data_IF_320238736734
#
_entry.id   IF_320238736734
#
_cell.length_a   1.000
_cell.length_b   1.000
_cell.length_c   1.000
_cell.angle_alpha   90.00
_cell.angle_beta   90.00
_cell.angle_gamma   90.00
#
_symmetry.space_group_name_H-M   'P 1'
#
loop_
_entity.id
_entity.type
_entity.pdbx_description
1 polymer ?
#
# COMPACT_ATOMS: atom_id res chain seq x y z
N UNK A 1 -16.96 22.63 3.03
CA UNK A 1 -15.57 22.93 2.49
C UNK A 1 -15.29 21.24 2.51
N UNK A 2 -14.90 20.74 1.49
CA UNK A 2 -14.66 19.09 1.17
C UNK A 2 -13.80 18.56 2.11
N UNK A 3 -13.73 17.31 2.89
CA UNK A 3 -12.72 16.96 3.63
C UNK A 3 -11.46 16.32 2.62
N UNK A 4 -10.32 16.61 3.64
CA UNK A 4 -9.16 16.40 3.06
C UNK A 4 -8.95 15.52 3.07
N UNK A 5 -8.35 14.60 2.11
CA UNK A 5 -7.64 13.15 2.20
C UNK A 5 -6.33 13.46 2.71
N UNK A 6 -6.04 11.95 2.99
CA UNK A 6 -4.43 11.74 3.92
C UNK A 6 -3.91 10.59 3.26
N UNK A 7 -2.88 10.33 3.92
CA UNK A 7 -2.04 8.97 3.78
C UNK A 7 -1.84 8.97 5.36
N UNK A 8 -2.41 7.83 5.56
CA UNK A 8 -3.52 6.37 4.98
C UNK A 8 -4.60 6.92 4.32
N UNK A 9 -5.05 6.12 3.72
CA UNK A 9 -6.90 6.89 2.45
C UNK A 9 -7.49 6.18 3.31
N UNK A 10 -7.68 5.34 4.18
CA UNK A 10 -8.87 4.44 5.09
C UNK A 10 -8.76 5.39 6.69
N UNK A 11 -9.55 4.92 7.06
CA UNK A 11 -9.21 5.43 8.93
C UNK A 11 -8.20 4.28 9.48
N UNK A 12 -8.05 5.02 10.59
CA UNK A 12 -6.24 4.36 10.63
C UNK A 12 -6.20 2.93 11.56
N UNK A 13 -7.39 2.74 12.14
CA UNK A 13 -7.55 1.25 12.43
C UNK A 13 -8.39 0.50 11.21
N UNK A 14 -8.12 0.95 10.00
CA UNK A 14 -8.30 -0.11 9.37
C UNK A 14 -7.32 -0.71 8.35
N UNK A 15 -7.27 -2.01 8.23
CA UNK A 15 -6.15 -2.31 8.06
C UNK A 15 -6.18 -3.34 6.44
N UNK A 16 -6.20 -2.44 5.39
CA UNK A 16 -6.37 -3.36 4.34
C UNK A 16 -5.44 -2.89 3.40
N UNK A 17 -4.37 -3.68 3.14
CA UNK A 17 -2.97 -3.88 2.24
C UNK A 17 -3.96 -4.36 0.46
N UNK A 18 -2.44 -4.67 -0.09
CA UNK A 18 -2.84 -5.00 -1.83
C UNK A 18 -3.96 -4.08 -2.25
N UNK A 19 -4.10 -3.12 -2.29
CA UNK A 19 -5.09 -2.43 -2.06
C UNK A 19 -4.93 -2.09 -4.00
N UNK A 20 -6.02 -2.94 -4.48
CA UNK A 20 -6.03 -2.64 -6.06
C UNK A 20 -7.57 -1.93 -6.13
N UNK A 21 -6.80 -0.31 -6.98
CA UNK A 21 -8.02 0.50 -7.10
C UNK A 21 -9.31 0.03 -8.82
N UNK A 22 -10.50 0.37 -8.13
CA UNK A 22 -11.10 0.28 -9.62
C UNK A 22 -12.10 2.01 -9.50
N UNK A 23 -12.73 2.65 -10.83
CA UNK A 23 -13.46 3.22 -11.06
C UNK A 23 -14.50 2.74 -11.67
N UNK A 24 -16.05 2.53 -11.00
CA UNK A 24 -17.11 2.23 -11.65
C UNK A 24 -17.60 2.81 -11.42
N UNK A 25 -18.72 3.24 -12.15
CA UNK A 25 -19.39 4.57 -12.28
C UNK A 25 -19.01 5.73 -11.77
N UNK A 26 -19.21 6.26 -10.77
CA UNK A 26 -18.72 7.88 -10.11
C UNK A 26 -18.08 7.55 -9.12
N UNK A 27 -17.82 6.26 -8.92
CA UNK A 27 -17.20 6.10 -7.41
C UNK A 27 -15.67 4.98 -7.61
N UNK A 28 -14.63 5.48 -7.22
CA UNK A 28 -13.65 4.80 -6.77
C UNK A 28 -13.55 3.62 -5.38
N UNK A 29 -13.38 2.28 -5.71
CA UNK A 29 -13.67 0.81 -4.98
C UNK A 29 -11.82 0.81 -4.48
N UNK A 30 -11.77 0.21 -3.49
CA UNK A 30 -10.03 -0.46 -3.23
C UNK A 30 -10.72 -1.74 -2.86
N UNK A 31 -10.61 -3.08 -3.23
CA UNK A 31 -10.35 -4.22 -2.75
C UNK A 31 -8.92 -4.45 -2.71
N UNK A 32 -8.98 -5.21 -1.26
CA UNK A 32 -7.70 -5.46 -0.91
C UNK A 32 -7.80 -6.81 -0.29
N UNK A 33 -6.60 -7.41 0.42
CA UNK A 33 -6.30 -8.26 1.33
C UNK A 33 -7.21 -7.26 2.99
N UNK A 34 -7.19 -8.16 3.76
CA UNK A 34 -8.00 -8.15 5.19
C UNK A 34 -6.46 -8.48 6.48
N UNK A 35 -5.94 -7.69 6.68
CA UNK A 35 -4.87 -7.90 7.48
C UNK A 35 -6.09 -7.97 9.06
N UNK A 36 -5.54 -8.13 10.15
CA UNK A 36 -6.01 -8.12 11.76
C UNK A 36 -4.71 -7.16 12.57
N UNK A 37 -5.29 -5.83 13.20
CA UNK A 37 -4.71 -5.56 13.84
C UNK A 37 -4.28 -6.67 15.12
N UNK A 38 -2.62 -6.52 15.21
CA UNK A 38 -2.16 -7.51 16.10
C UNK A 38 -1.98 -9.21 15.60
N UNK A 39 -1.97 -9.28 14.56
CA UNK A 39 -2.31 -10.40 13.41
C UNK A 39 -1.39 -11.38 13.25
N UNK A 40 -0.87 -12.28 13.31
CA UNK A 40 0.35 -13.37 13.90
C UNK A 40 0.69 -13.55 12.53
N UNK A 41 -0.44 -13.46 11.24
CA UNK A 41 -0.08 -13.88 9.79
C UNK A 41 -0.93 -13.24 8.99
N UNK A 42 -0.39 -12.78 7.62
CA UNK A 42 -1.50 -12.34 6.41
C UNK A 42 -2.58 -11.98 6.65
N UNK A 43 -3.14 -10.84 6.11
CA UNK A 43 -4.59 -11.11 5.80
C UNK A 43 -5.73 -12.11 6.45
N UNK A 44 -5.67 -12.19 7.56
CA UNK A 44 -6.64 -13.20 8.62
C UNK A 44 -7.97 -13.17 8.59
N UNK A 45 -8.52 -11.95 7.97
CA UNK A 45 -10.03 -11.48 8.12
C UNK A 45 -10.40 -11.74 6.52
N UNK A 46 -12.00 -11.94 6.22
CA UNK A 46 -12.59 -11.79 5.26
C UNK A 46 -12.79 -10.42 4.25
N UNK A 47 -12.34 -10.58 3.13
CA UNK A 47 -12.53 -9.41 2.37
C UNK A 47 -13.87 -8.23 2.80
N UNK A 48 -13.58 -7.17 2.58
CA UNK A 48 -14.42 -6.12 2.96
C UNK A 48 -13.81 -4.93 1.48
N UNK A 49 -14.68 -4.23 1.15
CA UNK A 49 -14.64 -3.05 0.59
C UNK A 49 -15.23 -1.94 1.31
N UNK A 50 -14.05 -0.88 0.49
CA UNK A 50 -14.17 0.40 0.80
C UNK A 50 -14.29 1.23 -0.67
N UNK A 51 -15.18 2.45 -0.54
CA UNK A 51 -15.56 2.81 -1.65
C UNK A 51 -15.32 4.44 -1.24
N UNK A 52 -15.31 5.51 -1.99
CA UNK A 52 -15.36 6.71 -2.30
C UNK A 52 -15.89 7.58 -3.77
N UNK A 53 -16.26 8.59 -3.32
CA UNK A 53 -17.09 9.41 -4.45
C UNK A 53 -15.67 9.93 -5.39
N UNK A 54 -15.65 9.56 -6.66
CA UNK A 54 -14.62 9.99 -7.46
C UNK A 54 -14.17 11.53 -7.51
N UNK A 55 -15.13 12.68 -7.13
CA UNK A 55 -15.02 13.71 -6.76
C UNK A 55 -14.31 13.89 -5.12
N UNK A 56 -14.45 13.21 -4.08
CA UNK A 56 -14.35 13.14 -3.08
C UNK A 56 -13.61 12.33 -2.64
N UNK A 57 -12.33 12.26 -2.66
CA UNK A 57 -11.21 11.01 -2.33
C UNK A 57 -10.83 11.23 -0.61
N UNK A 58 -11.76 12.14 -0.05
CA UNK A 58 -11.58 11.84 1.64
C UNK A 58 -11.98 11.65 1.90
N UNK A 59 -13.27 11.14 1.63
CA UNK A 59 -14.62 10.46 1.83
C UNK A 59 -15.01 9.10 1.77
N UNK A 60 -14.09 7.96 2.04
CA UNK A 60 -14.18 6.87 1.85
C UNK A 60 -15.36 6.04 2.70
N UNK A 61 -16.30 4.88 2.23
CA UNK A 61 -17.21 4.85 3.20
C UNK A 61 -17.23 3.42 2.99
N UNK A 62 -17.09 2.41 4.25
CA UNK A 62 -17.53 0.78 4.56
C UNK A 62 -18.21 0.57 3.59
N UNK A 63 -18.30 -0.51 2.94
CA UNK A 63 -19.40 -1.18 2.13
C UNK A 63 -19.68 -2.35 2.37
N UNK A 64 -18.96 -2.95 3.53
CA UNK A 64 -18.94 -3.70 4.00
C UNK A 64 -18.44 -5.22 3.94
N UNK A 65 -18.21 -6.31 4.33
CA UNK A 65 -18.11 -7.74 4.27
C UNK A 65 -18.74 -8.14 2.58
N UNK A 66 -18.14 -7.80 1.86
CA UNK A 66 -18.24 -8.52 0.35
C UNK A 66 -17.76 -10.13 0.25
N UNK A 67 -16.83 -10.56 0.77
CA UNK A 67 -16.85 -12.42 0.80
C UNK A 67 -15.92 -12.82 1.98
N UNK A 68 -16.54 -13.55 2.48
CA UNK A 68 -16.28 -14.39 3.75
C UNK A 68 -15.13 -15.54 3.16
N UNK A 69 -14.21 -15.63 4.47
CA UNK A 69 -13.35 -16.83 3.62
C UNK A 69 -13.40 -18.43 3.79
N UNK A 70 -14.67 -18.34 4.65
CA UNK A 70 -15.60 -19.37 4.36
C UNK A 70 -16.55 -20.05 3.39
N UNK A 71 -16.84 -18.88 2.27
CA UNK A 71 -17.74 -19.14 1.44
C UNK A 71 -16.82 -19.79 0.23
N UNK A 72 -15.44 -19.78 0.54
CA UNK A 72 -15.03 -20.77 -0.82
C UNK A 72 -14.74 -22.17 -0.11
N UNK A 73 -15.89 -23.47 -1.53
CA UNK A 73 -15.74 -24.58 -0.98
C UNK A 73 -14.52 -25.05 -0.32
N UNK A 74 -13.17 -25.15 -0.73
CA UNK A 74 -12.08 -25.27 -0.14
C UNK A 74 -11.53 -25.16 1.56
N UNK A 75 -11.94 -24.02 1.85
CA UNK A 75 -12.00 -22.98 2.78
C UNK A 75 -13.17 -22.91 4.12
N UNK A 76 -14.00 -24.27 3.94
CA UNK A 76 -15.32 -23.84 4.64
C UNK A 76 -14.35 -24.09 6.30
N UNK A 77 -13.27 -24.52 6.79
CA UNK A 77 -13.22 -24.38 7.92
C UNK A 77 -12.49 -22.76 8.45
N UNK A 78 -12.32 -22.29 7.11
CA UNK A 78 -11.33 -20.89 7.60
C UNK A 78 -10.11 -20.82 8.25
N UNK A 79 -9.88 -21.62 7.68
CA UNK A 79 -8.12 -22.06 8.43
C UNK A 79 -6.92 -21.27 7.01
N UNK A 80 -7.29 -20.95 5.88
CA UNK A 80 -6.86 -20.47 4.95
C UNK A 80 -6.84 -19.16 4.87
N UNK A 81 -6.12 -18.19 4.51
CA UNK A 81 -6.13 -16.62 4.61
C UNK A 81 -6.38 -16.10 3.22
N UNK A 82 -7.12 -14.85 3.11
CA UNK A 82 -7.42 -14.33 1.77
C UNK A 82 -6.51 -13.55 0.85
N UNK A 83 -5.73 -13.78 0.10
CA UNK A 83 -4.58 -13.01 -0.49
C UNK A 83 -4.78 -12.17 -1.78
N UNK A 84 -4.77 -11.12 -1.56
CA UNK A 84 -4.75 -10.43 -3.18
C UNK A 84 -5.73 -9.69 -3.55
N UNK A 85 -6.92 -9.31 -3.74
CA UNK A 85 -7.92 -9.85 -4.85
C UNK A 85 -8.02 -8.86 -5.53
N UNK A 86 -8.52 -9.22 -6.85
CA UNK A 86 -8.97 -7.99 -8.10
C UNK A 86 -10.35 -8.46 -8.42
N UNK A 87 -10.43 -7.37 -9.22
CA UNK A 87 -11.83 -6.99 -9.42
C UNK A 87 -12.23 -6.68 -10.54
N UNK A 88 -12.92 -7.54 -11.37
CA UNK A 88 -13.34 -6.79 -13.17
C UNK A 88 -14.95 -7.38 -13.03
N UNK A 89 -14.98 -6.11 -14.05
CA UNK A 89 -16.26 -6.17 -14.64
C UNK A 89 -16.76 -6.99 -15.55
N UNK A 90 -17.32 -8.45 -16.26
CA UNK A 90 -17.68 -8.83 -17.07
C UNK A 90 -18.54 -8.59 -18.39
N UNK A 91 -18.63 -9.38 -19.32
CA UNK A 91 -18.95 -8.92 -20.46
C UNK A 91 -20.97 -8.60 -20.27
N UNK A 92 -21.37 -9.50 -19.31
CA UNK A 92 -22.37 -10.11 -18.87
C UNK A 92 -23.06 -8.37 -17.86
N UNK A 93 -22.22 -7.66 -17.52
CA UNK A 93 -21.85 -6.79 -16.38
C UNK A 93 -22.10 -6.90 -14.93
N UNK A 94 -21.77 -7.98 -14.56
CA UNK A 94 -21.97 -8.29 -13.10
C UNK A 94 -20.09 -8.41 -12.95
N UNK A 95 -19.61 -8.48 -11.46
CA UNK A 95 -18.71 -8.40 -11.18
C UNK A 95 -18.16 -9.93 -10.96
N UNK A 96 -16.36 -9.46 -10.50
CA UNK A 96 -15.72 -11.09 -10.73
C UNK A 96 -14.44 -10.73 -10.25
N UNK A 97 -14.56 -11.18 -8.76
CA UNK A 97 -13.42 -11.44 -7.96
C UNK A 97 -12.29 -12.56 -7.80
N UNK A 98 -11.41 -12.12 -8.18
CA UNK A 98 -10.13 -13.51 -8.36
C UNK A 98 -9.52 -13.09 -7.12
N UNK A 99 -9.05 -14.21 -6.49
CA UNK A 99 -8.12 -14.68 -5.21
C UNK A 99 -7.47 -15.74 -5.49
N UNK A 100 -6.80 -15.74 -4.15
CA UNK A 100 -6.05 -17.18 -4.18
C UNK A 100 -5.68 -17.30 -2.55
N UNK A 101 -6.12 -18.60 -2.43
CA UNK A 101 -6.30 -18.86 -0.40
C UNK A 101 -4.33 -19.74 -0.47
N UNK A 102 -3.96 -18.93 0.42
CA UNK A 102 -2.40 -19.23 1.04
C UNK A 102 -2.13 -20.63 0.97
N UNK A 103 -2.75 -21.57 0.95
CA UNK A 103 -2.37 -23.11 0.92
C UNK A 103 -2.85 -23.73 -0.02
N UNK A 104 -3.28 -23.44 -1.30
CA UNK A 104 -3.40 -23.93 -2.68
C UNK A 104 -2.89 -23.38 -3.51
N UNK A 105 -2.19 -23.78 -4.86
CA UNK A 105 -1.78 -23.52 -6.13
C UNK A 105 -2.49 -22.71 -7.03
N UNK A 106 -4.02 -22.69 -7.09
CA UNK A 106 -4.90 -22.12 -7.79
C UNK A 106 -5.41 -20.55 -7.61
N UNK A 107 -6.23 -20.34 -8.31
CA UNK A 107 -7.11 -18.83 -8.43
C UNK A 107 -8.01 -19.77 -8.45
N UNK A 108 -9.16 -18.76 -7.43
CA UNK A 108 -10.56 -18.94 -7.15
C UNK A 108 -11.09 -18.11 -8.07
N UNK A 109 -12.27 -17.55 -7.91
CA UNK A 109 -12.87 -16.80 -8.70
C UNK A 109 -14.81 -16.80 -7.47
N UNK A 110 -15.69 -15.53 -7.67
CA UNK A 110 -15.99 -15.07 -7.08
C UNK A 110 -17.30 -14.38 -7.29
N UNK A 111 -18.54 -14.21 -7.41
CA UNK A 111 -19.48 -13.21 -8.62
C UNK A 111 -20.13 -12.54 -7.23
N UNK A 112 -20.43 -10.75 -8.02
CA UNK A 112 -21.87 -10.61 -7.48
C UNK A 112 -22.50 -9.82 -8.67
N UNK A 113 -23.40 -8.82 -8.68
CA UNK A 113 -24.29 -8.29 -9.11
C UNK A 113 -23.38 -6.62 -9.11
N UNK A 114 -23.10 -6.24 -8.61
CA UNK A 114 -22.96 -4.66 -7.91
C UNK A 114 -21.25 -4.92 -7.79
N UNK A 115 -20.37 -4.00 -7.63
CA UNK A 115 -18.79 -3.46 -7.54
C UNK A 115 -18.43 -3.52 -5.76
N UNK A 116 -19.63 -3.84 -4.96
CA UNK A 116 -19.17 -4.12 -3.53
C UNK A 116 -20.53 -4.68 -3.00
N UNK A 117 -21.18 -5.76 -3.88
CA UNK A 117 -22.55 -6.14 -3.26
C UNK A 117 -21.29 -7.59 -2.29
N UNK A 118 -22.69 -8.72 -1.94
CA UNK A 118 -21.76 -9.79 -1.50
C UNK A 118 -21.70 -10.43 -2.69
N UNK A 119 -20.15 -10.90 -2.35
CA UNK A 119 -19.75 -11.84 -3.59
C UNK A 119 -20.11 -13.44 -3.01
N UNK A 120 -20.60 -14.18 -4.13
CA UNK A 120 -20.74 -15.55 -4.27
C UNK A 120 -19.90 -16.54 -4.97
N UNK A 121 -19.07 -17.61 -4.36
CA UNK A 121 -18.05 -18.75 -5.02
C UNK A 121 -18.62 -18.83 -6.62
N UNK A 122 -17.98 -18.24 -7.66
CA UNK A 122 -18.30 -18.90 -8.91
C UNK A 122 -17.70 -20.02 -9.07
N UNK A 123 -16.47 -20.18 -9.40
CA UNK A 123 -15.76 -21.21 -9.68
C UNK A 123 -13.84 -21.40 -9.38
N UNK A 124 -13.25 -21.75 -9.99
CA UNK A 124 -11.95 -21.72 -10.35
C UNK A 124 -11.61 -21.65 -11.64
N UNK A 125 -10.51 -21.10 -12.09
CA UNK A 125 -9.99 -21.16 -13.38
C UNK A 125 -9.21 -22.44 -13.87
N UNK A 126 -9.95 -22.90 -14.87
CA UNK A 126 -9.44 -24.36 -15.18
C UNK A 126 -9.34 -24.74 -17.12
N UNK A 127 -8.76 -25.57 -17.54
CA UNK A 127 -8.48 -25.91 -18.86
C UNK A 127 -9.90 -26.48 -19.21
N UNK A 128 -9.81 -26.45 -20.76
CA UNK A 128 -10.92 -27.40 -21.45
C UNK A 128 -11.46 -28.28 -20.60
N UNK A 129 -10.44 -29.45 -19.65
CA UNK A 129 -10.95 -31.09 -19.29
C UNK A 129 -11.38 -30.47 -17.62
N UNK A 130 -11.19 -29.30 -17.19
CA UNK A 130 -11.83 -29.01 -15.71
C UNK A 130 -10.59 -29.35 -15.00
N UNK A 131 -9.37 -29.15 -15.27
CA UNK A 131 -8.28 -29.20 -14.74
C UNK A 131 -7.78 -27.67 -13.88
N UNK A 132 -7.80 -27.30 -12.80
CA UNK A 132 -7.47 -25.85 -12.47
C UNK A 132 -5.76 -25.67 -12.54
N UNK A 133 -6.01 -24.09 -12.95
CA UNK A 133 -4.52 -23.45 -13.40
C UNK A 133 -3.64 -23.53 -11.70
N UNK A 134 -2.89 -24.37 -11.83
CA UNK A 134 -2.03 -24.25 -10.72
C UNK A 134 -1.61 -25.53 -9.86
N UNK A 135 -2.20 -26.78 -10.75
CA UNK A 135 -2.35 -28.32 -10.24
C UNK A 135 -2.07 -28.82 -11.47
N UNK A 136 -1.66 -28.49 -13.00
CA UNK A 136 -1.27 -29.05 -14.47
C UNK A 136 -0.07 -29.38 -14.28
N UNK A 137 0.92 -30.66 -14.34
CA UNK A 137 2.13 -30.66 -14.15
C UNK A 137 3.60 -29.70 -15.11
N UNK A 138 2.86 -28.50 -15.61
CA UNK A 138 2.93 -27.36 -16.68
C UNK A 138 3.56 -26.61 -15.61
N UNK A 139 2.13 -26.08 -14.36
CA UNK A 139 1.65 -24.96 -14.06
C UNK A 139 3.36 -24.36 -13.26
N UNK A 140 3.43 -23.55 -12.88
CA UNK A 140 3.96 -22.83 -11.37
C UNK A 140 1.94 -22.26 -10.41
N UNK A 141 2.37 -22.98 -9.12
CA UNK A 141 1.53 -22.58 -8.28
C UNK A 141 1.08 -20.98 -8.71
N UNK A 142 -0.30 -20.51 -8.11
CA UNK A 142 -0.81 -19.13 -8.60
C UNK A 142 -0.89 -18.44 -7.17
N UNK A 143 -0.47 -17.02 -7.53
CA UNK A 143 -0.74 -16.33 -6.17
C UNK A 143 -1.02 -14.69 -6.90
N UNK A 144 -1.64 -13.88 -6.22
CA UNK A 144 -1.97 -12.64 -6.48
C UNK A 144 -2.41 -12.06 -8.15
N UNK A 145 -3.41 -12.35 -8.01
CA UNK A 145 -4.57 -12.01 -9.05
C UNK A 145 -4.23 -10.87 -9.82
N UNK A 146 -4.36 -10.54 -10.52
CA UNK A 146 -4.89 -8.66 -11.76
C UNK A 146 -5.43 -9.61 -12.97
N UNK A 147 -6.05 -8.06 -13.13
CA UNK A 147 -7.44 -8.98 -14.39
C UNK A 147 -7.56 -7.51 -14.70
N UNK A 148 -7.74 -7.92 -16.44
CA UNK A 148 -8.17 -6.62 -17.02
C UNK A 148 -8.67 -7.39 -18.33
N UNK A 149 -10.27 -7.00 -18.24
CA UNK A 149 -11.19 -7.05 -19.70
C UNK A 149 -10.96 -6.15 -20.45
N UNK A 150 -11.11 -7.03 -21.61
CA UNK A 150 -11.07 -6.34 -23.39
C UNK A 150 -11.46 -6.91 -24.15
N UNK A 151 -11.98 -6.98 -25.23
CA UNK A 151 -12.40 -7.18 -26.54
C UNK A 151 -12.81 -8.42 -26.36
N UNK A 152 -13.75 -8.71 -25.22
CA UNK A 152 -14.58 -9.95 -24.88
C UNK A 152 -13.34 -11.18 -24.30
N UNK A 153 -12.39 -10.75 -24.00
CA UNK A 153 -10.88 -11.48 -23.37
C UNK A 153 -11.26 -11.04 -21.96
N UNK A 154 -10.60 -12.07 -21.52
CA UNK A 154 -10.08 -11.90 -19.61
C UNK A 154 -8.28 -11.80 -19.76
N UNK A 155 -7.58 -11.15 -19.23
CA UNK A 155 -6.50 -11.21 -18.94
C UNK A 155 -6.21 -11.61 -17.58
N UNK A 156 -5.72 -12.60 -17.20
CA UNK A 156 -5.39 -12.92 -15.80
C UNK A 156 -3.88 -13.15 -15.84
N UNK A 157 -3.46 -12.14 -14.65
CA UNK A 157 -2.12 -11.97 -14.01
C UNK A 157 -1.78 -12.64 -12.98
N UNK A 158 -0.59 -13.46 -12.54
CA UNK A 158 -0.25 -13.96 -11.44
C UNK A 158 1.03 -14.10 -12.01
N UNK A 159 1.86 -14.42 -10.52
CA UNK A 159 3.17 -15.27 -9.92
C UNK A 159 4.05 -14.87 -8.36
N UNK A 160 4.43 -15.32 -7.92
CA UNK A 160 5.18 -15.50 -7.03
C UNK A 160 7.05 -15.89 -7.35
N UNK A 161 7.64 -15.00 -7.22
CA UNK A 161 9.01 -15.32 -7.36
C UNK A 161 10.13 -15.30 -6.18
N UNK A 162 10.03 -16.16 -5.40
CA UNK A 162 11.10 -16.11 -3.96
C UNK A 162 12.38 -16.00 -4.59
N UNK A 163 13.09 -15.51 -3.46
CA UNK A 163 14.65 -15.32 -3.74
C UNK A 163 15.45 -16.75 -3.83
N UNK A 164 16.40 -16.79 -5.24
CA UNK A 164 16.72 -18.01 -5.58
C UNK A 164 15.72 -19.34 -6.01
N UNK A 165 14.43 -19.19 -6.01
CA UNK A 165 13.66 -20.31 -6.14
C UNK A 165 13.60 -20.61 -7.85
N UNK A 166 14.39 -21.59 -8.27
CA UNK A 166 14.23 -21.83 -10.13
C UNK A 166 13.17 -22.19 -10.47
N UNK A 167 12.56 -22.75 -9.90
CA UNK A 167 10.43 -23.08 -10.03
C UNK A 167 9.87 -21.60 -10.46
N UNK A 168 10.30 -20.93 -9.88
CA UNK A 168 9.29 -19.85 -10.16
C UNK A 168 9.74 -18.72 -11.69
N UNK A 169 9.50 -18.61 -12.58
CA UNK A 169 10.02 -17.98 -13.93
C UNK A 169 9.65 -16.45 -14.12
N UNK A 170 8.49 -16.11 -13.37
CA UNK A 170 8.02 -14.71 -13.78
C UNK A 170 6.62 -14.57 -13.22
N UNK A 171 6.42 -13.36 -13.90
CA UNK A 171 4.75 -12.90 -13.95
C UNK A 171 4.37 -13.77 -15.02
N UNK A 172 3.06 -14.27 -14.83
CA UNK A 172 2.84 -14.93 -16.09
C UNK A 172 0.98 -14.19 -16.52
N UNK A 173 0.72 -14.13 -17.86
CA UNK A 173 -0.28 -13.48 -17.80
C UNK A 173 -1.27 -15.09 -19.12
N UNK A 174 -2.58 -15.06 -18.68
CA UNK A 174 -3.63 -15.79 -18.62
C UNK A 174 -4.61 -15.74 -19.18
N UNK A 175 -4.92 -16.28 -20.48
CA UNK A 175 -6.06 -15.29 -21.57
C UNK A 175 -7.35 -16.33 -21.03
N UNK A 176 -8.55 -16.28 -20.76
CA UNK A 176 -9.80 -16.68 -20.20
C UNK A 176 -10.72 -16.29 -20.91
N UNK A 177 -11.92 -17.07 -21.10
CA UNK A 177 -12.92 -16.58 -22.55
C UNK A 177 -13.99 -15.84 -21.55
N UNK A 178 -15.16 -15.63 -22.21
CA UNK A 178 -16.53 -15.18 -21.52
C UNK A 178 -16.66 -15.53 -20.75
N UNK A 179 -16.74 -16.46 -20.36
CA UNK A 179 -17.50 -17.42 -18.96
C UNK A 179 -16.48 -16.88 -17.50
N UNK A 180 -15.30 -16.04 -17.90
CA UNK A 180 -14.22 -15.91 -17.01
C UNK A 180 -13.75 -16.83 -15.86
N UNK A 181 -13.42 -18.04 -16.30
CA UNK A 181 -12.95 -18.98 -15.25
C UNK A 181 -12.51 -20.19 -16.60
N UNK A 182 -12.93 -20.64 -17.90
CA UNK A 182 -11.79 -20.99 -18.76
C UNK A 182 -10.99 -20.95 -19.49
N UNK A 183 -9.81 -21.62 -19.76
CA UNK A 183 -8.52 -20.82 -19.95
C UNK A 183 -8.61 -21.33 -22.05
N UNK A 184 -8.39 -20.14 -22.11
CA UNK A 184 -8.42 -20.25 -23.61
C UNK A 184 -6.93 -19.97 -24.35
N UNK A 185 -6.39 -19.37 -23.89
CA UNK A 185 -4.66 -19.26 -24.28
C UNK A 185 -3.94 -19.55 -22.98
N UNK A 186 -3.11 -20.82 -23.20
CA UNK A 186 -2.24 -21.07 -22.11
C UNK A 186 -1.15 -19.84 -21.29
N UNK A 187 -0.85 -20.07 -19.87
CA UNK A 187 0.26 -19.28 -19.31
C UNK A 187 1.79 -18.73 -20.01
N UNK A 188 1.57 -17.88 -20.21
CA UNK A 188 2.89 -17.10 -21.01
C UNK A 188 3.58 -16.43 -19.51
N UNK A 189 5.04 -16.63 -19.79
CA UNK A 189 5.95 -15.61 -19.18
C UNK A 189 6.06 -14.16 -19.68
N UNK A 190 5.80 -12.89 -19.06
CA UNK A 190 5.47 -11.59 -19.26
C UNK A 190 6.80 -10.58 -18.96
N UNK A 191 7.46 -11.14 -17.41
CA UNK A 191 8.27 -10.20 -17.22
C UNK A 191 9.40 -11.47 -16.07
N UNK A 192 10.40 -11.48 -16.03
CA UNK A 192 11.11 -12.34 -15.40
C UNK A 192 11.43 -12.51 -13.82
N UNK A 193 11.29 -13.60 -13.49
CA UNK A 193 11.83 -13.69 -11.92
C UNK A 193 13.49 -13.50 -11.79
N UNK A 194 13.74 -13.79 -10.72
CA UNK A 194 15.43 -12.95 -10.33
C UNK A 194 16.45 -14.06 -10.86
N UNK A 195 15.58 -15.25 -10.98
CA UNK A 195 17.05 -16.51 -11.44
C UNK A 195 16.97 -16.27 -13.24
N UNK A 196 16.20 -15.80 -13.69
CA UNK A 196 15.81 -15.24 -14.82
C UNK A 196 16.00 -13.89 -15.72
N UNK A 197 16.42 -13.26 -15.55
CA UNK A 197 16.59 -11.42 -15.41
C UNK A 197 17.49 -10.79 -16.14
N UNK A 198 18.89 -11.92 -15.96
CA UNK A 198 20.56 -11.52 -15.83
C UNK A 198 20.54 -11.14 -17.40
N UNK A 199 21.29 -9.76 -18.11
CA UNK A 199 21.22 -9.49 -19.03
C UNK A 199 19.64 -8.63 -20.23
N UNK A 200 18.66 -8.87 -18.90
CA UNK A 200 17.24 -8.08 -19.20
C UNK A 200 17.62 -6.45 -18.45
N UNK A 201 16.64 -5.85 -19.18
CA UNK A 201 16.51 -4.38 -18.67
C UNK A 201 15.65 -4.53 -17.21
N UNK A 202 15.08 -5.38 -16.42
CA UNK A 202 14.90 -6.39 -15.17
C UNK A 202 15.56 -6.34 -14.43
N UNK A 203 16.97 -6.47 -14.20
CA UNK A 203 18.04 -6.83 -13.30
C UNK A 203 18.16 -6.21 -12.75
N UNK A 204 18.13 -6.21 -11.23
CA UNK A 204 17.48 -5.68 -10.01
C UNK A 204 16.35 -5.25 -9.54
N UNK A 205 15.24 -5.59 -10.45
CA UNK A 205 14.33 -5.07 -9.87
C UNK A 205 12.87 -6.21 -11.03
N UNK A 206 13.40 -7.38 -10.90
CA UNK A 206 13.07 -8.29 -11.01
C UNK A 206 11.37 -8.58 -10.72
N UNK A 207 10.38 -9.21 -11.06
CA UNK A 207 9.17 -9.21 -10.73
C UNK A 207 9.79 -10.83 -9.33
N UNK A 208 8.94 -10.13 -8.57
CA UNK A 208 8.31 -10.47 -6.87
C UNK A 208 7.17 -11.09 -6.32
N UNK A 209 6.32 -10.43 -6.47
CA UNK A 209 4.98 -10.91 -6.31
C UNK A 209 3.85 -9.60 -6.81
N UNK A 210 2.77 -9.48 -6.93
CA UNK A 210 1.50 -8.51 -6.73
C UNK A 210 1.53 -7.73 -7.73
N UNK A 211 0.97 -8.63 -9.08
CA UNK A 211 0.62 -8.02 -10.10
C UNK A 211 -0.28 -7.11 -10.33
N UNK A 212 -0.35 -5.96 -11.37
CA UNK A 212 -1.70 -4.76 -11.38
C UNK A 212 -1.41 -4.22 -12.92
N UNK A 213 -2.56 -4.22 -13.11
CA UNK A 213 -2.39 -4.28 -14.89
C UNK A 213 -3.52 -3.05 -15.01
N UNK A 214 -2.96 -1.86 -16.00
CA UNK A 214 -3.75 -0.81 -16.40
C UNK A 214 -3.72 -0.52 -18.21
N UNK A 215 -4.33 0.01 -18.57
CA UNK A 215 -4.25 0.09 -20.13
C UNK A 215 -4.46 1.35 -20.12
N UNK A 216 -3.65 2.25 -20.66
CA UNK A 216 -4.04 3.58 -21.02
C UNK A 216 -3.01 4.01 -22.48
N UNK A 217 -4.37 4.62 -23.05
CA UNK A 217 -4.56 4.80 -24.31
C UNK A 217 -4.00 3.00 -25.21
N UNK A 218 -3.20 3.35 -26.24
CA UNK A 218 -2.57 1.39 -26.62
C UNK A 218 -1.25 1.22 -25.62
N UNK A 219 -1.24 1.49 -24.93
CA UNK A 219 -0.10 1.16 -23.98
C UNK A 219 -0.74 -0.15 -22.60
N UNK A 220 -0.07 -1.32 -22.33
CA UNK A 220 -0.12 -1.65 -20.82
C UNK A 220 0.44 -1.34 -20.15
N UNK A 221 0.14 -0.96 -19.12
CA UNK A 221 1.22 -0.58 -17.75
C UNK A 221 1.26 -1.80 -16.85
N UNK A 222 2.09 -2.93 -16.94
CA UNK A 222 1.67 -3.22 -15.26
C UNK A 222 2.78 -3.40 -14.52
N UNK A 223 2.12 -3.02 -13.13
CA UNK A 223 2.74 -2.84 -11.84
C UNK A 223 2.96 -4.23 -11.19
N UNK A 224 4.32 -3.83 -10.54
CA UNK A 224 4.40 -4.91 -9.43
C UNK A 224 5.62 -4.90 -8.66
N UNK A 225 5.28 -5.91 -7.10
CA UNK A 225 5.98 -5.64 -6.78
C UNK A 225 7.75 -6.04 -7.20
N UNK A 226 9.01 -5.72 -6.89
CA UNK A 226 9.95 -6.48 -7.20
C UNK A 226 11.02 -7.23 -6.22
N UNK A 227 12.23 -8.11 -6.99
CA UNK A 227 12.70 -8.13 -5.74
C UNK A 227 13.37 -7.47 -4.80
N UNK A 228 13.23 -6.33 -4.60
CA UNK A 228 13.63 -5.63 -3.78
C UNK A 228 12.46 -5.17 -2.56
N UNK A 229 11.63 -5.92 -2.62
CA UNK A 229 9.49 -5.97 -1.91
C UNK A 229 9.22 -4.74 -1.61
N UNK A 230 10.23 -3.74 -1.26
CA UNK A 230 9.56 -2.46 -0.75
C UNK A 230 9.34 -1.87 -2.10
N UNK A 231 9.56 -1.59 -3.22
CA UNK A 231 8.89 -0.85 -4.36
C UNK A 231 8.10 -1.76 -5.15
N UNK A 232 7.30 -0.66 -5.67
CA UNK A 232 6.34 -1.23 -6.99
C UNK A 232 6.88 -0.31 -8.04
N UNK A 233 6.95 -1.38 -9.17
CA UNK A 233 7.88 -1.16 -10.53
C UNK A 233 6.85 -1.01 -11.81
N UNK A 234 7.22 -0.66 -12.55
CA UNK A 234 6.12 -0.97 -13.71
C UNK A 234 6.80 -1.42 -15.01
N UNK A 235 6.31 -1.89 -15.67
CA UNK A 235 7.13 -2.66 -17.38
C UNK A 235 6.10 -2.06 -17.99
N UNK A 236 5.83 -1.68 -19.41
CA UNK A 236 5.07 -1.16 -20.40
C UNK A 236 5.14 -2.11 -21.79
N UNK A 237 4.01 -2.40 -22.25
CA UNK A 237 4.04 -3.44 -23.48
C UNK A 237 2.56 -2.89 -24.85
N UNK A 238 2.77 -2.76 -25.76
CA UNK A 238 1.46 -2.96 -26.77
C UNK A 238 0.50 -3.96 -26.53
N UNK A 239 0.51 -4.73 -25.92
CA UNK A 239 0.40 -6.19 -26.37
C UNK A 239 -0.06 -7.00 -24.40
N UNK A 240 -0.93 -7.08 -24.17
CA UNK A 240 -1.55 -7.70 -22.89
C UNK A 240 -0.63 -8.96 -22.47
N UNK A 241 -0.14 -9.40 -23.47
CA UNK A 241 0.62 -11.00 -22.75
C UNK A 241 2.23 -10.88 -23.18
N UNK A 242 3.00 -10.37 -23.90
CA UNK A 242 3.89 -10.14 -24.54
C UNK A 242 5.01 -9.06 -24.85
N UNK A 243 6.09 -8.77 -24.40
CA UNK A 243 7.05 -7.96 -25.03
C UNK A 243 7.25 -6.77 -24.06
N UNK A 244 6.61 -6.73 -22.54
CA UNK A 244 7.02 -5.75 -21.90
C UNK A 244 8.23 -5.45 -21.76
N UNK A 245 8.24 -4.33 -21.27
CA UNK A 245 10.17 -3.68 -20.95
C UNK A 245 9.78 -2.97 -19.82
N UNK A 246 10.91 -3.09 -18.97
CA UNK A 246 10.97 -2.01 -17.77
C UNK A 246 11.00 -0.97 -17.94
N UNK A 247 10.17 -0.01 -17.30
CA UNK A 247 9.71 1.00 -16.67
C UNK A 247 10.49 1.81 -16.04
N UNK A 248 10.76 1.47 -15.02
CA UNK A 248 11.28 1.86 -13.70
C UNK A 248 10.42 2.60 -12.35
N UNK A 249 10.58 2.76 -11.34
CA UNK A 249 10.33 2.62 -9.78
C UNK A 249 9.21 3.42 -9.71
N UNK A 250 7.55 2.68 -9.32
CA UNK A 250 6.67 4.42 -9.37
C UNK A 250 6.76 4.48 -7.65
N UNK A 251 6.84 4.29 -6.69
CA UNK A 251 6.87 4.22 -5.54
C UNK A 251 7.78 3.44 -4.59
N UNK A 252 7.88 3.62 -3.49
CA UNK A 252 9.05 2.68 -2.77
C UNK A 252 8.39 3.04 -1.40
N UNK A 253 7.70 2.05 -0.74
CA UNK A 253 6.87 1.98 0.74
C UNK A 253 8.40 2.56 2.17
N UNK A 254 9.47 3.37 1.72
CA UNK A 254 10.87 3.28 2.25
C UNK A 254 11.43 4.94 1.79
N UNK A 255 10.64 4.73 0.79
CA UNK A 255 11.59 6.21 -0.18
C UNK A 255 12.92 5.64 -0.72
N UNK A 256 12.97 4.61 -0.64
CA UNK A 256 14.59 3.69 -0.72
C UNK A 256 15.78 4.40 -2.02
N UNK A 257 15.20 4.56 -3.33
CA UNK A 257 15.38 5.44 -4.28
C UNK A 257 15.59 6.65 -4.54
N UNK A 258 14.89 7.22 -3.52
CA UNK A 258 14.77 8.73 -3.21
C UNK A 258 16.49 9.34 -2.59
N UNK A 259 17.24 10.32 -3.12
CA UNK A 259 18.64 10.44 -2.76
C UNK A 259 18.30 12.28 -2.39
N UNK A 260 17.62 12.60 -3.42
CA UNK A 260 18.06 14.33 -3.50
C UNK A 260 17.53 14.86 -2.28
N UNK A 261 16.78 14.20 -1.18
CA UNK A 261 16.19 14.94 -0.39
C UNK A 261 16.47 13.96 1.47
N UNK A 262 17.42 13.18 1.01
CA UNK A 262 17.95 11.92 1.89
C UNK A 262 19.41 11.26 1.66
N UNK A 263 20.42 10.69 2.41
CA UNK A 263 20.81 9.72 1.82
C UNK A 263 20.76 8.79 1.50
N UNK A 264 21.69 8.67 0.77
CA UNK A 264 21.76 7.35 -0.01
C UNK A 264 21.25 5.87 1.08
N UNK A 265 20.69 5.31 0.91
CA UNK A 265 20.24 4.40 1.81
C UNK A 265 20.08 4.31 3.45
N UNK A 266 19.78 5.75 3.32
CA UNK A 266 18.90 6.30 4.36
C UNK A 266 17.27 5.70 4.54
N UNK A 267 16.59 4.47 4.52
CA UNK A 267 15.03 4.93 4.68
C UNK A 267 14.34 5.47 5.16
N UNK A 268 13.20 6.03 5.01
CA UNK A 268 12.72 7.12 5.38
C UNK A 268 11.39 6.92 5.93
N UNK A 269 11.51 5.40 6.21
CA UNK A 269 10.59 4.37 6.90
C UNK A 269 10.78 3.14 6.44
N UNK A 270 10.44 2.19 7.73
CA UNK A 270 10.65 0.84 7.86
C UNK A 270 10.39 0.04 6.35
N UNK A 271 11.40 0.19 5.78
CA UNK A 271 10.93 -1.23 4.44
C UNK A 271 10.30 -2.13 4.70
N UNK A 272 8.73 -2.68 3.75
CA UNK A 272 8.69 -3.86 4.13
C UNK A 272 8.08 -4.12 2.66
N UNK A 273 7.75 -5.62 2.90
CA UNK A 273 6.60 -5.44 1.01
C UNK A 273 5.73 -4.67 1.06
N UNK A 274 5.22 -4.76 -0.35
CA UNK A 274 5.08 -3.51 -0.97
C UNK A 274 3.76 -4.63 -2.05
N UNK A 275 2.46 -3.58 -2.52
CA UNK A 275 1.73 -4.40 -3.28
C UNK A 275 0.15 -3.10 -3.37
N UNK A 276 0.33 -3.02 -4.85
CA UNK A 276 -1.18 -2.32 -5.13
C UNK A 276 -1.28 -2.12 -6.24
N UNK A 277 -2.02 -0.89 -6.85
CA UNK A 277 -2.25 -1.02 -8.36
C UNK A 277 -2.22 0.65 -9.05
N UNK A 278 -2.48 0.70 -10.25
CA UNK A 278 -2.73 1.96 -10.32
C UNK A 278 -4.08 2.51 -11.35
N UNK A 279 -4.75 3.67 -10.74
CA UNK A 279 -5.98 3.97 -11.41
C UNK A 279 -5.92 5.31 -11.67
N UNK A 280 -6.74 5.37 -12.81
CA UNK A 280 -7.51 6.91 -13.05
C UNK A 280 -8.61 7.81 -12.63
N UNK A 281 -8.34 8.71 -11.98
CA UNK A 281 -9.76 9.22 -11.20
C UNK A 281 -9.62 10.77 -11.42
N UNK A 282 -10.79 10.56 -12.63
CA UNK A 282 -11.10 12.21 -13.42
C UNK A 282 -9.67 12.89 -13.93
N UNK A 283 -9.18 12.21 -14.75
CA UNK A 283 -8.06 12.61 -15.75
C UNK A 283 -6.51 12.51 -14.40
N UNK A 284 -6.72 12.11 -13.47
CA UNK A 284 -5.18 12.06 -13.01
C UNK A 284 -4.82 10.88 -12.44
N UNK A 285 -3.69 10.51 -12.49
CA UNK A 285 -3.17 9.14 -12.51
C UNK A 285 -2.79 9.04 -10.85
N UNK A 286 -3.22 7.76 -10.29
CA UNK A 286 -2.79 7.40 -9.01
C UNK A 286 -2.43 6.47 -8.98
N UNK A 287 -0.70 6.36 -7.90
CA UNK A 287 -0.36 4.59 -7.49
C UNK A 287 -0.84 4.02 -5.65
N UNK A 288 -1.29 3.12 -5.64
CA UNK A 288 -1.97 2.42 -4.50
C UNK A 288 -0.79 2.01 -3.91
N UNK A 289 -0.56 1.79 -2.94
CA UNK A 289 0.26 1.07 -2.38
C UNK A 289 -0.05 0.87 -0.41
N UNK A 290 1.14 0.06 -0.14
CA UNK A 290 0.56 -0.10 1.36
C UNK A 290 2.16 0.40 2.50
N UNK A 291 2.07 0.50 3.44
CA UNK A 291 3.21 0.66 4.34
C UNK A 291 2.90 0.19 5.88
N UNK A 292 3.72 -0.80 6.19
CA UNK A 292 3.46 -1.60 6.99
C UNK A 292 3.30 -0.55 8.67
N UNK A 293 2.18 -1.25 9.58
CA UNK A 293 2.52 -0.54 10.79
C UNK A 293 2.28 -1.50 11.85
N UNK A 294 2.13 -1.05 13.31
CA UNK A 294 2.12 -2.15 14.44
C UNK A 294 3.61 -2.37 14.48
N UNK A 295 4.42 -2.49 14.25
CA UNK A 295 5.81 -3.11 14.11
C UNK A 295 6.18 -4.03 13.31
N UNK A 296 4.71 -4.35 12.54
CA UNK A 296 4.71 -6.19 12.16
C UNK A 296 4.25 -5.57 10.27
N UNK A 297 4.85 -7.08 10.21
CA UNK A 297 4.36 -7.06 8.44
C UNK A 297 2.94 -7.54 8.58
N UNK A 298 2.21 -8.18 9.17
CA UNK A 298 0.58 -8.52 9.19
C UNK A 298 0.17 -7.34 9.94
N UNK A 299 0.35 -6.11 9.69
CA UNK A 299 -0.69 -4.73 9.91
C UNK A 299 -0.50 -3.85 8.62
N UNK A 300 -0.19 -3.83 7.85
CA UNK A 300 -0.31 -2.92 7.12
C UNK A 300 -1.96 -2.07 5.97
N UNK A 301 -0.97 -0.74 6.04
CA UNK A 301 -2.30 0.27 5.84
C UNK A 301 -2.07 0.86 4.11
N UNK A 302 -3.33 0.91 3.54
CA UNK A 302 -3.04 1.71 2.13
C UNK A 302 -3.16 2.96 2.17
N UNK A 303 -1.95 3.63 1.38
CA UNK A 303 -1.69 4.59 0.92
C UNK A 303 -1.50 4.92 -0.87
N UNK A 304 -2.11 6.10 -1.17
CA UNK A 304 -1.51 6.51 -2.38
C UNK A 304 -1.06 7.96 -2.80
N UNK A 305 -0.43 7.84 -4.01
CA UNK A 305 -0.06 8.86 -4.48
C UNK A 305 -0.12 9.61 -6.14
N UNK A 306 -0.57 11.03 -6.27
CA UNK A 306 -0.55 11.48 -7.60
C UNK A 306 0.85 10.60 -8.30
N UNK A 307 0.29 10.35 -9.50
CA UNK A 307 1.57 10.24 -10.65
C UNK A 307 1.49 10.69 -12.63
N UNK A 308 2.56 11.16 -13.04
CA UNK A 308 2.34 11.45 -14.00
C UNK A 308 2.93 10.56 -15.08
N UNK A 309 1.65 10.54 -16.22
CA UNK A 309 2.22 9.36 -17.11
C UNK A 309 2.86 10.78 -18.33
N UNK A 310 4.27 10.60 -18.78
CA UNK A 310 4.93 11.52 -19.36
C UNK A 310 4.42 11.16 -20.56
N UNK A 311 4.89 12.19 -21.79
CA UNK A 311 4.16 12.03 -23.23
C UNK A 311 4.57 10.72 -23.89
N UNK A 312 6.16 10.06 -23.22
CA UNK A 312 6.92 8.97 -23.71
C UNK A 312 6.28 7.96 -22.87
N UNK A 313 5.38 8.05 -21.93
CA UNK A 313 4.70 6.97 -21.62
C UNK A 313 5.61 6.77 -19.76
N UNK A 314 6.97 7.04 -19.68
CA UNK A 314 7.65 7.37 -18.71
C UNK A 314 6.66 7.67 -17.27
N UNK A 315 6.99 7.07 -15.91
CA UNK A 315 6.77 7.55 -15.12
C UNK A 315 7.11 7.52 -14.24
N UNK A 316 7.99 8.79 -13.59
CA UNK A 316 8.94 9.21 -12.85
C UNK A 316 8.35 8.54 -10.80
N UNK A 317 9.71 8.21 -10.32
CA UNK A 317 8.87 7.96 -9.29
C UNK A 317 9.08 8.83 -8.04
N UNK A 318 7.64 8.80 -6.96
CA UNK A 318 6.91 9.25 -5.93
C UNK A 318 7.31 9.24 -5.04
N UNK A 319 7.57 10.57 -4.25
CA UNK A 319 7.88 10.08 -2.77
C UNK A 319 6.53 9.86 -1.91
N UNK A 320 6.52 9.59 -0.68
CA UNK A 320 5.71 8.90 0.62
C UNK A 320 5.25 10.56 0.88
N UNK A 321 3.63 10.68 0.61
CA UNK A 321 3.13 11.88 1.30
C UNK A 321 2.04 11.84 2.42
N UNK A 322 2.02 12.62 3.09
CA UNK A 322 1.17 12.74 4.23
C UNK A 322 -0.13 12.94 3.10
N UNK A 323 -0.55 13.95 2.27
CA UNK A 323 -1.52 14.11 1.55
C UNK A 323 -1.73 12.97 0.69
N UNK A 324 -1.57 12.07 -0.03
CA UNK A 324 -2.10 11.32 -0.53
C UNK A 324 -3.31 12.14 -1.84
N UNK A 325 -4.23 10.97 -1.84
CA UNK A 325 -5.40 11.46 -2.52
C UNK A 325 -5.72 13.10 -2.77
N UNK A 326 -5.34 13.84 -1.69
CA UNK A 326 -5.69 14.84 -1.57
C UNK A 326 -6.26 16.34 -2.93
N UNK A 327 -4.82 16.16 -3.59
CA UNK A 327 -4.51 16.79 -4.98
C UNK A 327 -3.98 18.22 -4.24
N UNK A 328 -3.17 18.18 -3.47
CA UNK A 328 -2.09 19.27 -3.03
C UNK A 328 -2.10 19.12 -1.57
N UNK A 329 -0.92 20.36 -1.22
CA UNK A 329 -0.34 19.94 0.63
C UNK A 329 -1.77 20.08 1.18
N UNK A 330 -1.62 20.10 2.12
CA UNK A 330 -2.74 19.78 3.39
C UNK A 330 -2.84 21.16 3.49
N UNK A 331 -4.03 21.53 4.34
CA UNK A 331 -3.79 23.26 5.31
C UNK A 331 -3.21 22.97 6.43
N UNK A 332 -2.12 24.47 6.43
CA UNK A 332 -1.54 24.56 7.50
C UNK A 332 -2.26 25.63 8.76
N UNK A 333 -3.04 24.96 9.02
CA UNK A 333 -3.57 25.11 10.21
C UNK A 333 -4.91 24.00 10.87
N UNK A 334 -4.90 23.59 12.23
CA UNK A 334 -6.13 23.17 12.76
C UNK A 334 -5.23 21.93 13.33
N UNK A 335 -6.05 20.62 13.97
CA UNK A 335 -5.11 19.53 14.26
C UNK A 335 -4.86 18.64 13.43
N UNK A 336 -4.10 17.90 12.95
CA UNK A 336 -3.57 16.68 12.84
C UNK A 336 -2.84 15.51 13.38
N UNK A 337 -3.47 14.15 12.85
CA UNK A 337 -3.54 12.99 14.00
C UNK A 337 -1.87 12.71 13.22
N UNK A 338 -0.90 11.88 14.12
CA UNK A 338 0.23 11.71 13.78
C UNK A 338 0.76 10.28 13.01
N UNK A 339 -0.63 9.49 13.31
CA UNK A 339 -0.45 8.20 12.19
C UNK A 339 -0.35 9.01 10.74
N UNK A 340 -0.41 9.97 10.13
CA UNK A 340 -0.46 10.42 9.00
C UNK A 340 1.13 10.47 8.13
N UNK A 341 2.19 10.59 9.42
CA UNK A 341 3.14 10.31 9.34
C UNK A 341 3.57 9.76 8.03
N UNK A 342 4.22 10.70 7.18
CA UNK A 342 4.76 9.63 6.03
C UNK A 342 6.23 9.25 5.72
N UNK A 343 6.55 9.78 6.28
CA UNK A 343 8.44 9.31 6.91
C UNK A 343 8.48 8.92 8.88
N UNK A 344 9.06 7.91 9.45
CA UNK A 344 9.54 7.47 10.59
C UNK A 344 10.64 6.73 10.71
N UNK A 345 11.37 7.40 11.01
CA UNK A 345 13.12 6.73 11.45
C UNK A 345 14.21 7.39 12.22
N UNK A 346 14.59 6.85 12.42
CA UNK A 346 15.78 7.43 13.67
C UNK A 346 17.45 7.07 12.49
N UNK A 347 18.22 8.57 13.12
CA UNK A 347 19.23 8.64 12.84
C UNK A 347 20.33 7.57 13.10
N UNK A 348 20.11 6.72 14.04
CA UNK A 348 20.62 5.66 15.04
C UNK A 348 20.08 4.36 14.54
N UNK A 349 19.04 4.31 13.26
CA UNK A 349 18.43 3.27 13.14
C UNK A 349 19.14 2.04 12.27
N UNK A 350 18.97 1.04 12.75
CA UNK A 350 20.20 0.24 11.86
C UNK A 350 19.10 -0.74 11.04
N UNK A 351 18.95 -0.32 9.87
CA UNK A 351 18.43 -0.64 8.65
C UNK A 351 18.87 -1.84 8.00
N UNK A 352 19.66 -2.77 8.48
CA UNK A 352 20.09 -4.21 7.94
C UNK A 352 18.73 -5.30 8.41
N UNK A 353 18.39 -5.06 9.74
CA UNK A 353 17.51 -5.76 10.09
C UNK A 353 16.07 -5.14 10.58
N UNK A 354 15.37 -4.48 9.89
CA UNK A 354 14.61 -3.69 10.85
C UNK A 354 13.01 -4.23 10.69
N UNK A 355 12.92 -5.63 9.14
CA UNK A 355 11.93 -5.90 9.75
C UNK A 355 12.68 -7.94 10.14
N UNK A 356 12.94 -8.51 11.27
CA UNK A 356 13.49 -9.38 11.39
C UNK A 356 12.76 -10.21 10.75
N UNK A 357 12.87 -11.23 10.10
CA UNK A 357 12.73 -12.79 9.17
C UNK A 357 11.31 -13.14 10.12
N UNK A 358 11.19 -12.60 11.32
CA UNK A 358 10.33 -13.34 12.12
C UNK A 358 8.60 -12.29 11.91
N UNK A 359 8.94 -10.94 11.30
CA UNK A 359 7.64 -10.57 10.71
C UNK A 359 7.77 -9.43 11.92
N UNK A 360 8.70 -8.62 12.87
CA UNK A 360 8.60 -8.16 13.42
C UNK A 360 9.11 -6.89 13.69
N UNK A 361 9.42 -5.38 13.65
CA UNK A 361 10.13 -4.67 14.19
C UNK A 361 10.98 -4.94 15.92
N UNK A 362 12.19 -4.57 15.99
CA UNK A 362 12.81 -4.53 17.49
C UNK A 362 12.24 -3.29 18.23
N UNK A 363 11.17 -3.70 19.06
CA UNK A 363 10.52 -2.85 19.46
C UNK A 363 10.92 -1.55 20.50
N UNK A 364 11.97 -1.52 20.24
CA UNK A 364 12.95 0.05 20.33
C UNK A 364 12.74 0.55 19.54
N UNK A 365 12.15 0.22 18.39
CA UNK A 365 11.86 1.59 17.25
C UNK A 365 10.52 2.32 17.05
N UNK A 366 10.49 3.13 17.03
CA UNK A 366 9.27 3.98 16.87
C UNK A 366 8.24 3.31 15.72
N UNK A 367 6.79 3.42 16.01
CA UNK A 367 5.86 2.50 15.29
C UNK A 367 4.39 3.58 15.26
N UNK A 368 4.02 3.65 13.80
CA UNK A 368 2.12 4.13 13.68
C UNK A 368 1.18 2.70 14.35
N UNK A 369 0.31 3.09 15.71
CA UNK A 369 -0.07 1.97 16.11
C UNK A 369 -1.42 2.51 16.58
N UNK A 370 -2.35 1.67 17.12
CA UNK A 370 -3.77 1.88 18.24
C UNK A 370 -3.50 1.59 19.26
N UNK A 371 -4.58 2.25 20.08
CA UNK A 371 -5.26 1.50 21.62
C UNK A 371 -6.10 0.38 21.08
N UNK A 372 -6.22 -0.65 22.00
CA UNK A 372 -7.63 -1.35 21.74
C UNK A 372 -7.06 -2.51 20.52
N UNK A 373 -8.11 -3.39 20.46
CA UNK A 373 -8.22 -5.04 19.50
C UNK A 373 -8.65 -4.15 18.01
N UNK A 374 -8.31 -5.38 17.60
CA UNK A 374 -8.64 -5.61 16.19
C UNK A 374 -10.43 -5.00 16.09
N UNK A 375 -10.72 -4.02 14.89
CA UNK A 375 -12.62 -3.72 14.98
C UNK A 375 -12.88 -2.65 15.59
N UNK A 376 -11.75 -2.10 16.79
CA UNK A 376 -12.14 -1.02 17.56
C UNK A 376 -11.86 0.19 16.76
N UNK A 377 -12.72 1.42 16.95
CA UNK A 377 -12.54 2.85 16.04
C UNK A 377 -11.54 3.72 16.62
N UNK A 378 -10.40 3.09 16.81
CA UNK A 378 -9.65 4.15 18.00
C UNK A 378 -8.35 4.63 16.79
N UNK A 379 -8.03 5.96 17.16
CA UNK A 379 -7.50 6.87 16.37
C UNK A 379 -5.95 5.97 16.35
N UNK A 380 -5.10 6.11 15.70
CA UNK A 380 -3.85 5.89 14.97
C UNK A 380 -2.92 6.87 16.20
N UNK A 381 -1.50 6.46 16.63
CA UNK A 381 -0.70 7.48 16.73
C UNK A 381 0.58 6.92 16.64
N UNK A 382 1.70 7.42 17.22
CA UNK A 382 3.62 7.24 16.97
C UNK A 382 3.57 6.51 18.54
N UNK A 383 4.00 5.31 18.48
CA UNK A 383 4.87 4.97 19.80
C UNK A 383 5.98 5.07 19.77
N UNK A 384 6.51 5.29 21.12
CA UNK A 384 8.15 4.84 21.13
C UNK A 384 9.43 5.38 20.68
N UNK A 385 8.73 7.17 20.38
CA UNK A 385 9.88 8.16 19.60
C UNK A 385 10.99 7.67 20.67
N UNK A 386 12.12 7.14 20.82
CA UNK A 386 13.02 7.59 21.39
C UNK A 386 14.00 8.40 20.61
N UNK A 387 15.39 8.66 21.30
CA UNK A 387 15.64 9.50 20.86
C UNK A 387 16.44 9.94 19.48
N UNK A 388 16.88 10.96 18.59
CA UNK A 388 16.69 10.86 17.37
C UNK A 388 15.74 10.19 16.45
N UNK A 389 14.61 9.86 17.01
CA UNK A 389 13.12 9.58 16.49
C UNK A 389 12.56 10.87 15.22
N UNK A 390 12.71 10.82 14.25
CA UNK A 390 12.15 11.52 13.68
C UNK A 390 11.02 11.15 12.41
N UNK A 391 9.45 11.80 12.85
CA UNK A 391 8.26 11.86 12.61
C UNK A 391 8.60 13.29 11.25
N UNK A 392 7.97 12.69 10.10
CA UNK A 392 7.83 13.26 8.78
C UNK A 392 6.88 13.61 8.24
N UNK A 393 6.10 14.73 8.27
CA UNK A 393 4.17 15.51 7.34
C UNK A 393 4.90 15.74 6.29
N UNK A 394 4.22 15.48 4.68
CA UNK A 394 4.42 15.83 3.50
C UNK A 394 3.20 16.53 3.44
N UNK A 395 2.50 17.37 2.74
CA UNK A 395 2.63 18.57 3.23
C UNK A 395 1.71 19.51 3.01
N UNK A 396 2.23 20.67 3.67
CA UNK A 396 1.06 21.83 4.61
C UNK A 396 1.14 23.16 3.68
N UNK A 397 0.30 23.95 2.90
CA UNK A 397 0.14 25.09 3.16
C UNK A 397 -0.28 26.42 4.14
N UNK A 398 1.63 26.44 4.59
CA UNK A 398 1.61 27.03 5.72
C UNK A 398 1.23 29.02 5.65
N UNK A 399 0.69 29.59 6.29
CA UNK A 399 0.09 30.65 6.53
C UNK A 399 -0.16 31.35 7.77
N UNK A 400 0.85 32.02 8.45
CA UNK A 400 1.04 33.07 9.27
C UNK A 400 0.95 31.63 10.52
N UNK A 401 1.70 30.22 10.55
CA UNK A 401 0.97 29.50 11.86
C UNK A 401 2.76 30.57 12.62
N UNK A 402 2.46 30.47 13.27
CA UNK A 402 3.35 31.32 14.99
C UNK A 402 3.08 30.24 16.16
N UNK A 403 2.05 29.63 16.13
CA UNK A 403 2.23 28.48 17.12
C UNK A 403 1.94 26.99 16.69
N UNK A 404 2.84 26.04 17.57
CA UNK A 404 2.53 24.77 17.20
C UNK A 404 2.31 24.01 18.85
N UNK A 405 1.44 23.10 18.68
CA UNK A 405 1.11 22.12 19.90
C UNK A 405 1.33 20.73 19.16
N UNK A 406 2.02 19.95 20.23
CA UNK A 406 1.97 18.70 20.29
C UNK A 406 1.18 17.74 21.91
N UNK A 407 0.63 16.96 21.38
CA UNK A 407 -0.07 15.57 22.28
C UNK A 407 0.44 14.67 22.51
N UNK A 408 0.97 14.43 23.57
CA UNK A 408 2.14 13.33 23.84
C UNK A 408 1.64 12.11 25.23
N UNK A 409 2.40 11.79 25.62
CA UNK A 409 2.14 10.75 26.63
C UNK A 409 3.49 9.66 26.42
N UNK A 410 3.79 8.88 27.70
CA UNK A 410 5.20 8.01 27.06
C UNK A 410 5.69 8.49 28.92
N UNK A 411 6.35 7.16 29.20
CA UNK A 411 7.80 7.09 29.30
C UNK A 411 9.55 7.40 29.44
N UNK A 412 9.11 8.94 29.20
CA UNK A 412 10.43 9.87 28.99
C UNK A 412 10.51 11.21 29.57
N UNK A 413 11.65 11.89 29.12
CA UNK A 413 11.84 13.44 29.21
C UNK A 413 12.78 13.77 28.05
N UNK A 414 12.64 15.09 27.29
CA UNK A 414 12.86 15.96 26.57
C UNK A 414 12.01 16.86 25.82
N UNK A 415 12.06 16.65 24.32
CA UNK A 415 11.42 17.97 23.80
C UNK A 415 11.67 17.68 22.76
N UNK A 416 11.07 17.68 21.64
CA UNK A 416 10.59 17.97 20.00
C UNK A 416 11.34 18.77 19.61
N UNK A 417 12.48 18.96 18.68
CA UNK A 417 12.51 19.53 17.68
C UNK A 417 11.61 20.14 16.55
N UNK A 418 11.44 20.84 16.47
CA UNK A 418 10.46 21.38 14.79
C UNK A 418 11.28 21.93 13.76
N UNK A 419 11.08 21.39 12.65
CA UNK A 419 11.95 21.78 11.24
C UNK A 419 11.18 21.75 10.37
N UNK A 420 11.14 22.26 9.14
CA UNK A 420 10.83 21.68 7.62
C UNK A 420 11.81 20.95 6.86
N UNK A 421 13.17 20.41 7.90
CA UNK A 421 13.75 19.53 6.71
C UNK A 421 14.27 18.77 8.17
N UNK A 422 14.08 17.62 7.59
CA UNK A 422 14.44 16.30 8.68
C UNK A 422 15.84 17.21 9.29
N UNK A 423 17.38 16.73 7.81
CA UNK A 423 18.04 17.62 8.85
C UNK A 423 18.79 19.28 8.97
N UNK A 424 17.38 20.02 8.82
CA UNK A 424 17.25 21.24 8.40
C UNK A 424 17.61 21.86 10.09
N UNK A 425 17.33 23.44 9.73
CA UNK A 425 17.85 23.97 10.95
C UNK A 425 16.37 23.81 12.03
N UNK A 426 16.43 23.80 13.67
CA UNK A 426 16.16 24.24 14.57
C UNK A 426 15.16 25.24 14.07
N UNK A 427 13.82 25.12 14.39
CA UNK A 427 13.08 26.77 14.14
C UNK A 427 11.95 26.55 15.60
N UNK A 428 12.40 25.76 16.48
CA UNK A 428 11.58 25.75 18.15
C UNK A 428 11.89 24.55 18.58
N UNK A 429 11.47 24.26 20.17
CA UNK A 429 11.21 23.42 20.59
C UNK A 429 10.24 22.94 21.74
N UNK A 430 9.29 22.09 21.55
CA UNK A 430 8.37 22.11 22.58
C UNK A 430 9.09 20.55 23.38
N UNK A 431 8.04 21.10 24.79
CA UNK A 431 9.16 19.88 25.92
C UNK A 431 7.94 18.68 25.57
N UNK A 432 8.49 17.45 26.08
CA UNK A 432 7.51 16.38 26.05
C UNK A 432 8.18 15.33 27.35
N UNK A 433 7.31 15.05 28.17
CA UNK A 433 7.34 14.70 29.42
C UNK A 433 7.11 13.59 29.88
N UNK A 434 7.23 12.66 31.39
CA UNK A 434 6.41 11.82 31.64
C UNK A 434 5.04 11.78 31.44
N UNK A 435 3.99 10.89 31.10
CA UNK A 435 2.53 11.47 31.25
C UNK A 435 1.90 9.97 30.95
N UNK A 436 1.12 9.56 31.76
CA UNK A 436 0.09 8.53 32.02
C UNK A 436 -1.06 8.88 30.93
N UNK A 437 -1.35 9.72 30.90
CA UNK A 437 -2.25 10.28 29.80
C UNK A 437 -1.50 11.22 28.56
N UNK A 438 -2.89 11.49 27.62
CA UNK A 438 -2.41 12.44 26.39
C UNK A 438 -2.40 13.93 27.17
N UNK A 439 -1.41 14.43 27.01
CA UNK A 439 -1.19 16.10 27.41
C UNK A 439 -0.70 16.52 26.36
N UNK A 440 -0.96 17.94 25.98
CA UNK A 440 -0.97 19.04 24.90
C UNK A 440 0.21 19.48 26.05
N UNK A 441 1.44 19.91 25.08
CA UNK A 441 2.20 20.93 25.11
C UNK A 441 2.59 21.38 23.68
N UNK A 442 2.39 23.33 23.76
CA UNK A 442 2.43 24.47 22.83
C UNK A 442 4.13 25.21 23.35
N UNK A 443 4.28 25.49 21.86
CA UNK A 443 5.37 26.98 21.95
C UNK A 443 5.06 27.71 20.42
N UNK A 444 5.33 28.92 20.90
CA UNK A 444 5.67 29.90 19.70
C UNK A 444 6.77 29.57 19.10
N UNK A 445 6.31 29.10 17.64
CA UNK A 445 6.67 28.56 16.89
C UNK A 445 6.88 28.77 15.25
N UNK A 446 7.26 29.78 14.75
CA UNK A 446 6.88 30.47 13.43
C UNK A 446 7.32 29.23 12.29
N UNK A 447 6.07 28.81 11.39
CA UNK A 447 6.67 28.27 10.07
C UNK A 447 6.64 29.24 9.25
N UNK A 448 7.90 29.38 8.25
CA UNK A 448 7.42 30.04 6.98
C UNK A 448 6.48 30.14 6.30
N UNK A 449 5.74 30.93 5.54
CA UNK A 449 4.98 31.07 4.89
C UNK A 449 5.15 30.56 3.16
N UNK A 450 4.32 29.54 3.12
CA UNK A 450 4.52 28.35 1.87
C UNK A 450 4.37 27.50 1.90
N UNK A 451 4.35 25.99 0.82
CA UNK A 451 4.24 24.36 0.84
C UNK A 451 5.42 23.99 2.05
N UNK A 452 5.53 23.69 2.61
CA UNK A 452 6.14 22.97 4.01
C UNK A 452 6.28 21.86 4.22
N UNK A 453 7.31 20.61 4.29
CA UNK A 453 7.28 19.95 5.71
C UNK A 453 7.15 20.10 6.94
N UNK A 454 6.62 19.21 7.64
CA UNK A 454 6.97 19.44 8.89
C UNK A 454 7.51 18.25 9.67
N UNK A 455 8.98 18.41 10.29
CA UNK A 455 9.40 17.53 11.00
C UNK A 455 9.65 17.73 12.56
N UNK A 456 9.70 16.64 13.24
CA UNK A 456 9.20 16.20 14.43
C UNK A 456 10.56 15.52 14.94
N UNK A 457 11.52 15.59 15.48
CA UNK A 457 13.19 14.86 15.86
C UNK A 457 12.31 15.07 17.57
N UNK A 458 12.62 13.49 18.05
CA UNK A 458 12.59 13.54 19.60
C UNK A 458 13.89 13.90 20.03
N UNK A 459 14.18 14.94 20.70
CA UNK A 459 15.59 14.80 22.05
C UNK A 459 15.51 14.20 23.56
N UNK A 460 15.71 13.84 23.63
CA UNK A 460 16.08 13.17 25.20
C UNK A 460 15.82 11.42 26.16
N UNK A 461 15.01 11.38 26.84
CA UNK A 461 15.76 9.96 27.59
C UNK A 461 14.32 9.27 27.91
N UNK A 462 14.06 7.87 27.11
CA UNK A 462 13.24 7.02 27.24
C UNK A 462 12.11 6.89 25.98
N UNK A 463 10.87 6.54 25.70
CA UNK A 463 10.06 6.35 24.92
C UNK A 463 8.58 7.59 24.76
N UNK A 464 8.57 8.42 23.97
CA UNK A 464 7.31 9.38 24.24
C UNK A 464 6.27 8.91 22.54
N UNK A 465 5.24 8.82 23.05
CA UNK A 465 3.92 8.47 21.85
C UNK A 465 3.31 10.24 21.27
N UNK A 466 3.38 10.15 20.12
CA UNK A 466 2.81 11.56 19.76
C UNK A 466 1.53 11.07 19.09
N UNK A 467 0.21 11.50 19.77
CA UNK A 467 -1.15 11.64 19.22
C UNK A 467 -1.29 12.37 18.04
N UNK A 468 -0.85 13.69 18.11
CA UNK A 468 -1.53 14.56 16.88
C UNK A 468 -0.80 16.28 17.15
N UNK A 469 -0.73 16.78 16.47
CA UNK A 469 -0.07 17.99 16.10
C UNK A 469 -1.05 19.17 16.07
N UNK A 470 -1.15 20.12 16.14
CA UNK A 470 -1.96 21.29 15.87
C UNK A 470 -1.19 22.65 15.25
N UNK A 471 -1.32 22.93 14.48
CA UNK A 471 -0.87 24.47 13.55
C UNK A 471 -1.68 25.57 13.68
N UNK A 472 -1.53 26.73 14.60
CA UNK A 472 -1.93 27.57 14.89
C UNK A 472 -1.24 29.40 14.26
#
# INVERSE_FOLDING_TARGET
>A
MKKQAFNPYLPSWEYIPDGEPHVFGDRVYVYGSHDRFNGFAYCLNDYVCYSAPSDDLGNWRYEGVIYEKTSDPVNREGSMCLYAPDVVRGADGRYYLYYVLDKVPFVSVAVSDTPAGKYSFYGYVHDADGRRLGERDSDQPQFDPAVLMEDGSVYLYTGFCGPGDQSRKGAMATVLGPDMVTITEEPVIIVPGNCYSAGTDFEGHEFFEGPSIRKNGDTYYFVYSSSKMHELCYAVSRYPTKEYVYGGVIVSNCDGNITHQKPAGLPAYVPGNNHGGMAEIRGQWYIFYHRHTNGTNFSRQGCAEPIQIGEDGSIQQVEMTSCGLNGGPLAGKGEYPAYIACNLFSKTMDNNHLLHHAGWIDGKYARITQDGRDGDEETGYIANMQDSTIAGFKYFDCSGITRISLKTRGYGSGYFEVKTRWDGECLGTIPAGYSNVWVENSAEITIPDGVHALYFEFKGEGGISLASFSLE
#
